data_IF_467420612865
#
_entry.id   IF_467420612865
#
_cell.length_a   1.000
_cell.length_b   1.000
_cell.length_c   1.000
_cell.angle_alpha   90.00
_cell.angle_beta   90.00
_cell.angle_gamma   90.00
#
_symmetry.space_group_name_H-M   'P 1'
#
loop_
_entity.id
_entity.type
_entity.pdbx_description
1 polymer ?
#
# COMPACT_ATOMS: atom_id res chain seq x y z
N UNK A 1 8.04 -14.39 17.88
CA UNK A 1 8.43 -12.80 18.72
C UNK A 1 7.53 -13.52 20.29
N UNK A 2 6.85 -14.89 20.10
CA UNK A 2 6.79 -15.45 21.64
C UNK A 2 7.87 -16.48 22.64
N UNK A 3 9.28 -15.99 21.82
CA UNK A 3 10.62 -16.41 22.84
C UNK A 3 11.16 -15.08 23.36
N UNK A 4 10.55 -13.71 22.76
CA UNK A 4 11.63 -12.58 23.27
C UNK A 4 10.36 -12.21 24.41
N UNK A 5 10.72 -11.72 25.54
CA UNK A 5 9.99 -11.05 26.15
C UNK A 5 9.47 -9.00 25.52
N UNK A 6 8.27 -9.13 26.11
CA UNK A 6 7.92 -7.78 25.37
C UNK A 6 8.57 -6.61 25.47
N UNK A 7 9.25 -6.79 26.51
CA UNK A 7 9.81 -5.37 26.71
C UNK A 7 11.11 -5.21 26.26
N UNK A 8 12.01 -5.98 25.36
CA UNK A 8 12.94 -6.19 24.69
C UNK A 8 12.79 -6.30 23.66
N UNK A 9 11.86 -6.10 22.89
CA UNK A 9 11.47 -6.17 20.95
C UNK A 9 11.65 -5.34 20.45
N UNK A 10 12.68 -4.01 20.85
CA UNK A 10 13.96 -3.10 20.30
C UNK A 10 14.87 -3.34 19.78
N UNK A 11 15.76 -4.16 20.99
CA UNK A 11 16.83 -4.54 21.09
C UNK A 11 17.44 -6.04 20.62
N UNK A 12 15.98 -6.76 19.71
CA UNK A 12 16.26 -8.07 18.77
C UNK A 12 16.06 -7.31 18.21
N UNK A 13 15.29 -6.52 17.32
CA UNK A 13 15.08 -6.31 15.45
C UNK A 13 16.39 -7.30 14.99
N UNK A 14 17.91 -6.78 14.89
CA UNK A 14 18.63 -6.95 14.07
C UNK A 14 18.58 -8.57 14.31
N UNK A 15 18.39 -9.48 15.43
CA UNK A 15 18.35 -10.77 15.46
C UNK A 15 17.31 -11.24 14.65
N UNK A 16 16.20 -10.72 14.30
CA UNK A 16 15.02 -10.89 14.24
C UNK A 16 15.18 -10.94 12.46
N UNK A 17 16.03 -9.79 11.91
CA UNK A 17 16.46 -9.77 10.57
C UNK A 17 17.28 -10.90 9.81
N UNK A 18 18.05 -11.34 10.54
CA UNK A 18 18.83 -12.24 10.62
C UNK A 18 18.84 -13.84 10.48
N UNK A 19 17.77 -13.84 11.76
CA UNK A 19 16.55 -15.16 11.58
C UNK A 19 15.70 -15.34 10.39
N UNK A 20 14.99 -13.77 9.89
CA UNK A 20 13.88 -14.15 8.55
C UNK A 20 15.00 -13.81 7.32
N UNK A 21 15.22 -13.86 7.33
CA UNK A 21 16.38 -13.36 6.11
C UNK A 21 17.34 -15.04 5.59
N UNK A 22 16.36 -16.42 6.16
CA UNK A 22 17.34 -17.76 5.89
C UNK A 22 16.32 -18.01 5.32
N UNK A 23 15.27 -17.95 5.44
CA UNK A 23 14.43 -18.14 4.66
C UNK A 23 14.36 -18.59 2.68
N UNK A 24 14.36 -16.78 2.81
CA UNK A 24 14.84 -16.85 1.38
C UNK A 24 15.92 -17.10 0.94
N UNK A 25 17.47 -16.70 1.85
CA UNK A 25 18.69 -17.63 0.86
C UNK A 25 18.22 -19.11 1.09
N UNK A 26 17.76 -19.66 2.07
CA UNK A 26 17.78 -21.41 1.53
C UNK A 26 16.78 -20.68 0.14
N UNK A 27 15.90 -20.61 0.31
CA UNK A 27 14.88 -20.77 -1.59
C UNK A 27 15.21 -20.42 -2.63
N UNK A 28 16.19 -19.11 -2.14
CA UNK A 28 16.93 -18.72 -3.30
C UNK A 28 18.48 -19.75 -3.95
N UNK A 29 18.95 -20.64 -2.90
CA UNK A 29 19.45 -21.50 -3.28
C UNK A 29 19.26 -22.40 -4.04
N UNK A 30 17.99 -23.00 -3.55
CA UNK A 30 16.96 -24.12 -3.97
C UNK A 30 16.89 -24.12 -5.25
N UNK A 31 16.42 -22.70 -5.77
CA UNK A 31 15.97 -22.08 -6.68
C UNK A 31 17.29 -22.26 -8.16
N UNK A 32 18.43 -22.10 -7.80
CA UNK A 32 19.45 -22.30 -8.32
C UNK A 32 19.95 -23.58 -8.76
N UNK A 33 19.94 -24.57 -7.70
CA UNK A 33 19.94 -25.87 -7.95
C UNK A 33 19.02 -26.46 -8.46
N UNK A 34 18.12 -26.30 -8.73
CA UNK A 34 16.80 -26.97 -9.32
C UNK A 34 17.07 -26.57 -11.13
N UNK A 35 17.26 -25.51 -11.45
CA UNK A 35 17.79 -24.68 -12.79
C UNK A 35 19.16 -25.35 -13.11
N UNK A 36 19.98 -25.45 -12.38
CA UNK A 36 21.23 -26.32 -12.52
C UNK A 36 20.66 -27.77 -13.34
N UNK A 37 20.25 -28.43 -12.42
CA UNK A 37 19.30 -29.77 -12.57
C UNK A 37 18.88 -29.97 -14.00
N UNK A 38 17.89 -29.22 -14.54
CA UNK A 38 17.37 -28.46 -15.80
C UNK A 38 18.31 -28.24 -16.97
N UNK A 39 19.51 -28.25 -16.50
CA UNK A 39 20.56 -27.58 -17.46
C UNK A 39 20.89 -26.27 -17.88
N UNK A 40 20.24 -25.66 -17.15
CA UNK A 40 20.28 -23.71 -16.82
C UNK A 40 21.68 -23.37 -16.31
N UNK A 41 22.44 -22.72 -16.71
CA UNK A 41 23.81 -21.83 -15.88
C UNK A 41 22.96 -20.55 -15.35
N UNK A 42 23.17 -21.34 -13.56
CA UNK A 42 22.45 -20.46 -12.72
C UNK A 42 23.02 -20.08 -11.67
N UNK A 43 22.99 -19.16 -11.15
CA UNK A 43 23.99 -18.75 -9.43
C UNK A 43 22.91 -17.85 -8.58
N UNK A 44 23.25 -18.35 -7.61
CA UNK A 44 21.98 -17.55 -5.93
C UNK A 44 23.14 -16.40 -5.60
N UNK A 45 22.63 -15.66 -5.23
CA UNK A 45 23.11 -14.79 -4.51
C UNK A 45 22.19 -14.24 -3.35
N UNK A 46 22.52 -14.23 -1.77
CA UNK A 46 22.31 -13.23 -1.06
C UNK A 46 22.87 -11.27 -1.19
N UNK A 47 21.31 -11.09 -0.44
CA UNK A 47 21.37 -9.64 -0.51
C UNK A 47 22.60 -8.76 -0.24
N UNK A 48 23.43 -9.20 1.15
CA UNK A 48 24.81 -8.91 1.10
C UNK A 48 25.73 -9.38 -0.02
N UNK A 49 25.92 -10.09 -0.65
CA UNK A 49 26.71 -10.83 -1.88
C UNK A 49 26.95 -9.68 -2.95
N UNK A 50 25.87 -9.12 -3.12
CA UNK A 50 25.38 -8.21 -4.28
C UNK A 50 25.09 -6.81 -3.77
N UNK A 51 25.52 -6.72 -2.68
CA UNK A 51 25.68 -5.41 -2.12
C UNK A 51 24.32 -4.19 -2.20
N UNK A 52 23.00 -5.18 -1.66
CA UNK A 52 21.78 -4.53 -1.54
C UNK A 52 22.14 -3.60 0.20
N UNK A 53 22.23 -2.31 -0.45
CA UNK A 53 22.96 -1.08 0.52
C UNK A 53 21.86 -0.96 1.26
N UNK A 54 21.64 -1.20 2.58
CA UNK A 54 20.25 -0.35 3.23
C UNK A 54 20.64 0.27 4.52
N UNK A 55 19.92 1.31 4.74
CA UNK A 55 19.81 1.88 6.53
C UNK A 55 19.76 1.22 7.47
N UNK A 56 19.75 1.39 8.26
CA UNK A 56 19.88 0.39 9.58
C UNK A 56 18.57 0.38 10.40
N UNK A 57 17.44 0.81 9.55
CA UNK A 57 16.20 0.73 10.27
C UNK A 57 15.83 -0.76 10.10
N UNK A 58 16.17 -1.40 11.07
CA UNK A 58 15.88 -3.13 11.19
C UNK A 58 14.31 -3.72 11.36
N UNK A 59 13.92 -4.35 10.58
CA UNK A 59 12.71 -5.19 10.06
C UNK A 59 11.86 -4.09 9.03
N UNK A 60 12.21 -3.24 8.65
CA UNK A 60 11.87 -1.94 8.07
C UNK A 60 12.85 -1.09 7.09
N UNK A 61 14.15 -1.70 6.87
CA UNK A 61 15.20 -1.25 6.33
C UNK A 61 14.91 -0.46 5.35
N UNK A 62 15.59 0.63 4.45
CA UNK A 62 15.50 0.98 3.11
C UNK A 62 16.64 1.07 2.34
N UNK A 63 16.51 0.62 1.01
CA UNK A 63 17.63 0.59 0.44
C UNK A 63 17.62 1.51 -0.36
N UNK A 64 19.29 1.87 -0.30
CA UNK A 64 19.88 3.20 -0.37
C UNK A 64 20.57 3.11 -1.67
N UNK A 65 21.04 1.73 -1.52
CA UNK A 65 22.00 1.69 -3.22
C UNK A 65 22.09 -0.06 -3.61
N UNK A 66 22.79 -0.37 -4.49
CA UNK A 66 22.70 -1.60 -5.29
C UNK A 66 24.01 -1.63 -6.35
N UNK A 67 24.47 -2.49 -5.62
CA UNK A 67 26.42 -3.02 -6.46
C UNK A 67 25.52 -3.79 -7.62
N UNK A 68 25.60 -3.40 -9.18
CA UNK A 68 25.16 -4.03 -10.24
C UNK A 68 26.12 -4.80 -10.67
N UNK A 69 27.65 -4.53 -10.22
CA UNK A 69 28.35 -4.95 -11.03
C UNK A 69 28.72 -6.64 -11.41
N UNK A 70 28.54 -7.04 -10.38
CA UNK A 70 28.49 -8.71 -10.34
C UNK A 70 27.54 -9.71 -10.65
N UNK A 71 26.15 -8.75 -10.85
CA UNK A 71 24.59 -9.82 -11.24
C UNK A 71 25.18 -8.98 -12.69
N UNK A 72 25.71 -8.13 -13.52
CA UNK A 72 26.10 -7.73 -14.92
C UNK A 72 26.97 -8.96 -15.19
N UNK A 73 27.88 -9.18 -14.84
CA UNK A 73 28.95 -9.87 -15.13
C UNK A 73 28.33 -11.45 -15.62
N UNK A 74 27.86 -11.96 -14.52
CA UNK A 74 27.40 -13.42 -14.27
C UNK A 74 25.70 -13.76 -15.49
N UNK A 75 24.92 -11.96 -16.09
CA UNK A 75 24.17 -12.01 -16.97
C UNK A 75 24.67 -11.62 -18.13
N UNK A 76 26.06 -11.52 -18.32
CA UNK A 76 26.79 -10.87 -19.39
C UNK A 76 27.41 -12.68 -20.08
N UNK A 77 27.42 -13.32 -19.14
CA UNK A 77 28.09 -14.56 -18.86
C UNK A 77 27.20 -16.04 -19.69
N UNK A 78 25.88 -15.15 -19.70
CA UNK A 78 24.22 -15.65 -20.03
C UNK A 78 23.91 -16.71 -18.89
N UNK A 79 24.36 -17.06 -18.07
CA UNK A 79 23.75 -16.85 -16.43
C UNK A 79 22.64 -16.41 -15.95
N UNK A 80 21.50 -17.61 -15.38
CA UNK A 80 20.25 -16.75 -14.54
C UNK A 80 20.74 -16.80 -12.99
N UNK A 81 20.65 -15.19 -12.59
CA UNK A 81 21.31 -14.58 -11.46
C UNK A 81 19.82 -15.16 -10.50
N UNK A 82 19.97 -16.09 -9.06
CA UNK A 82 19.15 -15.85 -8.48
C UNK A 82 19.38 -14.81 -7.25
N UNK A 83 18.47 -13.72 -6.88
CA UNK A 83 19.16 -12.60 -5.74
C UNK A 83 17.51 -13.15 -4.49
N UNK A 84 18.61 -13.70 -3.99
CA UNK A 84 17.36 -13.20 -2.33
C UNK A 84 16.80 -11.92 -2.24
N UNK A 85 15.47 -11.44 -1.86
CA UNK A 85 15.01 -10.91 -2.08
C UNK A 85 14.71 -10.73 -0.42
N UNK A 86 13.80 -9.42 -0.15
CA UNK A 86 13.45 -9.17 1.85
C UNK A 86 14.56 -8.61 1.93
N UNK A 87 15.50 -8.32 1.95
CA UNK A 87 16.82 -8.48 2.67
C UNK A 87 18.30 -7.65 1.71
N UNK A 88 18.56 -6.90 2.75
CA UNK A 88 20.15 -5.87 2.59
C UNK A 88 20.82 -5.94 3.49
N UNK A 89 21.93 -5.27 3.39
CA UNK A 89 22.92 -5.34 4.23
C UNK A 89 23.50 -3.79 4.70
N UNK A 90 23.92 -3.53 5.90
CA UNK A 90 24.11 -1.89 6.08
C UNK A 90 25.76 -1.43 6.51
N UNK A 91 25.55 -0.43 6.55
CA UNK A 91 26.95 -0.10 6.39
C UNK A 91 28.27 -1.22 7.60
N UNK A 92 27.54 -1.60 8.64
CA UNK A 92 28.32 -2.16 9.73
C UNK A 92 28.66 -3.98 9.06
N UNK A 93 28.36 -3.95 8.38
CA UNK A 93 27.80 -5.46 7.39
C UNK A 93 26.71 -6.37 8.32
N UNK A 94 25.96 -5.73 8.45
CA UNK A 94 24.58 -6.47 9.47
C UNK A 94 23.56 -7.04 8.39
N UNK A 95 22.93 -7.70 8.26
CA UNK A 95 21.79 -8.08 7.26
C UNK A 95 20.74 -7.25 7.66
N UNK A 96 19.56 -6.64 6.98
CA UNK A 96 18.37 -5.88 7.39
C UNK A 96 17.63 -6.35 6.53
N UNK A 97 16.48 -6.77 6.93
CA UNK A 97 14.84 -6.50 6.03
C UNK A 97 14.04 -5.52 5.78
N UNK A 98 13.59 -5.72 4.37
CA UNK A 98 12.83 -4.62 4.26
C UNK A 98 11.48 -4.86 4.53
N UNK A 99 10.73 -5.31 5.82
CA UNK A 99 9.63 -5.30 6.03
C UNK A 99 8.45 -6.02 5.16
N UNK A 100 7.27 -5.95 5.49
CA UNK A 100 6.07 -6.58 4.39
C UNK A 100 6.52 -6.10 3.02
N UNK A 101 6.25 -7.20 2.25
CA UNK A 101 6.13 -6.62 0.70
C UNK A 101 7.80 -6.86 0.09
N UNK A 102 8.91 -6.55 0.84
CA UNK A 102 10.03 -6.63 0.90
C UNK A 102 10.48 -7.31 -0.65
N UNK A 103 10.40 -8.22 -0.98
CA UNK A 103 10.86 -8.94 -1.88
C UNK A 103 10.30 -8.35 -3.07
N UNK A 104 8.86 -7.76 -3.12
CA UNK A 104 8.66 -7.07 -4.33
C UNK A 104 9.48 -5.70 -4.84
N UNK A 105 10.15 -4.97 -3.52
CA UNK A 105 10.68 -3.86 -3.34
C UNK A 105 12.07 -4.35 -3.65
N UNK A 106 12.42 -5.46 -3.29
CA UNK A 106 14.06 -5.50 -3.89
C UNK A 106 13.80 -6.50 -5.47
N UNK A 107 12.72 -7.04 -6.14
CA UNK A 107 12.94 -7.02 -7.30
C UNK A 107 12.87 -5.86 -8.13
N UNK A 108 11.79 -4.56 -7.63
CA UNK A 108 11.93 -3.30 -8.60
C UNK A 108 13.26 -2.77 -7.98
N UNK A 109 13.87 -2.86 -7.04
CA UNK A 109 14.97 -1.84 -7.08
C UNK A 109 16.13 -2.53 -8.03
N UNK A 110 16.21 -4.00 -7.73
CA UNK A 110 17.05 -4.82 -8.84
C UNK A 110 16.86 -4.26 -10.26
N UNK A 111 15.19 -4.29 -10.94
CA UNK A 111 15.35 -3.81 -11.99
C UNK A 111 15.97 -2.81 -12.29
N UNK A 112 15.41 -1.80 -11.28
CA UNK A 112 16.06 -0.70 -11.86
C UNK A 112 17.66 -0.61 -11.79
N UNK A 113 18.41 -0.39 -10.96
CA UNK A 113 19.85 -1.17 -10.92
C UNK A 113 20.20 -1.42 -12.40
N UNK A 114 19.81 -2.67 -12.62
CA UNK A 114 20.00 -3.14 -14.26
C UNK A 114 19.34 -2.85 -15.04
N UNK A 115 18.56 -1.81 -15.38
CA UNK A 115 17.92 -0.82 -15.99
C UNK A 115 17.12 -1.92 -17.09
N UNK A 116 16.55 -2.77 -16.54
CA UNK A 116 15.82 -3.95 -16.94
C UNK A 116 14.22 -3.60 -17.86
N UNK A 117 13.85 -4.10 -18.79
CA UNK A 117 12.68 -3.85 -19.50
C UNK A 117 11.43 -3.75 -18.79
N UNK A 118 11.50 -4.92 -18.41
CA UNK A 118 10.02 -4.71 -17.21
C UNK A 118 10.60 -5.59 -16.01
N UNK A 119 9.53 -5.26 -15.17
CA UNK A 119 9.96 -6.53 -13.89
C UNK A 119 8.37 -7.35 -13.57
N UNK A 120 8.70 -8.51 -13.83
CA UNK A 120 7.37 -9.65 -13.53
C UNK A 120 7.14 -9.66 -11.71
N UNK A 121 6.46 -9.82 -11.30
CA UNK A 121 5.41 -10.09 -9.90
C UNK A 121 5.20 -11.24 -10.32
N UNK A 122 5.49 -12.43 -9.97
CA UNK A 122 4.80 -13.49 -9.97
C UNK A 122 3.91 -13.60 -8.86
N UNK A 123 2.47 -13.89 -8.54
CA UNK A 123 1.66 -13.85 -7.14
C UNK A 123 0.96 -15.09 -6.95
N UNK A 124 -0.18 -15.23 -6.09
CA UNK A 124 -0.96 -15.81 -5.89
C UNK A 124 -2.71 -15.18 -6.83
N UNK A 125 -2.63 -14.10 -7.72
CA UNK A 125 -3.46 -13.78 -8.05
C UNK A 125 -2.76 -13.39 -9.85
N UNK A 126 -3.91 -13.71 -10.52
CA UNK A 126 -2.99 -13.36 -11.96
C UNK A 126 -2.99 -11.97 -12.60
N UNK A 127 -3.61 -11.17 -11.63
CA UNK A 127 -3.21 -9.47 -12.13
C UNK A 127 -3.87 -8.41 -11.23
N UNK A 128 -4.49 -6.88 -11.79
CA UNK A 128 -5.32 -6.36 -11.23
C UNK A 128 -6.35 -6.13 -11.68
N UNK A 129 -7.28 -6.35 -10.75
CA UNK A 129 -8.45 -6.38 -10.48
C UNK A 129 -9.27 -4.95 -10.48
N UNK A 130 -10.39 -4.76 -11.25
CA UNK A 130 -11.42 -3.82 -11.10
C UNK A 130 -11.90 -3.60 -9.69
N UNK A 131 -12.14 -4.65 -8.74
CA UNK A 131 -12.23 -4.58 -7.12
C UNK A 131 -11.98 -5.96 -6.95
N UNK A 132 -12.21 -6.56 -5.18
CA UNK A 132 -11.88 -7.72 -5.21
C UNK A 132 -12.90 -8.96 -5.70
N UNK A 133 -12.47 -9.66 -6.89
CA UNK A 133 -13.22 -10.71 -7.13
C UNK A 133 -14.14 -11.63 -6.09
N UNK A 134 -13.60 -11.89 -4.77
CA UNK A 134 -14.41 -12.43 -3.85
C UNK A 134 -15.83 -11.78 -3.81
N UNK A 135 -15.38 -10.63 -3.70
CA UNK A 135 -16.78 -9.37 -3.01
C UNK A 135 -17.77 -9.00 -4.63
N UNK A 136 -17.17 -9.01 -5.66
CA UNK A 136 -17.94 -8.46 -6.77
C UNK A 136 -17.59 -9.58 -7.89
N UNK A 137 -18.10 -10.99 -8.03
CA UNK A 137 -17.69 -12.12 -8.98
C UNK A 137 -17.53 -11.87 -10.42
N UNK A 138 -18.20 -10.74 -10.49
CA UNK A 138 -18.10 -9.66 -12.12
C UNK A 138 -16.80 -8.99 -12.33
N UNK A 139 -16.16 -9.14 -11.48
CA UNK A 139 -14.87 -8.04 -11.18
C UNK A 139 -14.42 -8.36 -12.58
N UNK A 140 -13.98 -7.56 -13.55
CA UNK A 140 -12.92 -7.71 -14.75
C UNK A 140 -11.64 -7.67 -14.04
N UNK A 141 -10.40 -8.31 -14.79
CA UNK A 141 -9.16 -8.17 -14.72
C UNK A 141 -8.54 -7.03 -15.47
N UNK A 142 -7.66 -5.65 -15.58
CA UNK A 142 -7.05 -5.15 -15.71
C UNK A 142 -5.99 -5.19 -17.18
N UNK A 143 -5.56 -4.81 -18.40
CA UNK A 143 -4.55 -5.00 -18.66
C UNK A 143 -4.12 -4.53 -18.50
N UNK A 144 -3.99 -2.96 -18.28
CA UNK A 144 -2.80 -1.76 -18.53
C UNK A 144 -3.86 -0.87 -17.01
N UNK A 145 -2.77 -0.28 -16.03
CA UNK A 145 -3.19 0.40 -15.04
C UNK A 145 -1.81 1.22 -14.69
N UNK A 146 -2.08 2.78 -14.86
CA UNK A 146 -1.13 3.54 -14.08
C UNK A 146 -0.55 3.50 -13.20
N UNK A 147 0.70 3.85 -13.08
CA UNK A 147 1.15 4.29 -11.59
C UNK A 147 0.36 4.91 -10.23
N UNK A 148 0.16 6.09 -11.07
CA UNK A 148 -0.98 6.67 -9.90
C UNK A 148 -2.14 6.05 -9.79
N UNK A 149 -2.53 5.56 -10.59
CA UNK A 149 -3.73 4.63 -10.48
C UNK A 149 -3.86 3.57 -9.52
N UNK A 150 -2.36 2.79 -9.45
CA UNK A 150 -1.90 1.13 -9.00
C UNK A 150 -1.66 2.05 -7.40
N UNK A 151 -0.46 3.19 -7.29
CA UNK A 151 -0.46 3.53 -5.89
C UNK A 151 -2.14 3.94 -5.29
N UNK A 152 -2.82 4.58 -5.56
CA UNK A 152 -4.41 4.76 -5.13
C UNK A 152 -4.81 3.18 -4.65
N UNK A 153 -4.54 2.58 -5.40
CA UNK A 153 -5.53 1.20 -5.42
C UNK A 153 -4.88 0.54 -4.26
N UNK A 154 -3.41 0.70 -4.34
CA UNK A 154 -2.56 -0.13 -3.28
C UNK A 154 -2.77 0.26 -2.00
N UNK A 155 -2.75 2.12 -1.49
CA UNK A 155 -3.35 2.79 -0.28
C UNK A 155 -4.12 2.40 0.03
N UNK A 156 -5.77 2.27 -0.54
CA UNK A 156 -6.85 2.13 -0.49
C UNK A 156 -7.43 0.33 -0.07
N UNK A 157 -6.03 -0.35 0.11
CA UNK A 157 -6.44 -1.50 0.31
C UNK A 157 -6.52 -3.22 -0.26
N UNK A 158 -6.30 -2.49 -1.91
CA UNK A 158 -5.57 -3.58 -3.09
C UNK A 158 -4.48 -4.29 -2.48
N UNK A 159 -4.39 -5.36 -2.19
CA UNK A 159 -3.40 -6.10 -1.76
C UNK A 159 -2.62 -6.94 -2.48
N UNK A 160 -2.61 -6.56 -3.67
CA UNK A 160 -1.90 -7.15 -5.18
C UNK A 160 -0.07 -6.91 -5.20
N UNK A 161 -0.05 -5.79 -5.00
CA UNK A 161 1.22 -4.96 -4.93
C UNK A 161 1.18 -4.33 -3.25
N UNK A 162 2.58 -4.26 -2.90
CA UNK A 162 2.92 -3.17 -1.98
C UNK A 162 2.95 -1.72 -2.42
N UNK A 163 2.48 -0.58 -2.09
CA UNK A 163 2.57 0.70 -2.55
C UNK A 163 4.15 0.96 -2.32
N UNK A 164 5.12 0.47 -1.32
CA UNK A 164 6.63 1.22 -1.73
C UNK A 164 7.44 0.50 -3.15
N UNK A 165 6.79 -0.80 -3.22
CA UNK A 165 7.48 -1.39 -4.17
C UNK A 165 6.59 -0.64 -6.03
N UNK A 166 5.57 -0.18 -5.91
CA UNK A 166 4.68 0.76 -6.65
C UNK A 166 5.24 2.37 -6.51
N UNK A 167 5.60 2.96 -5.73
CA UNK A 167 6.29 4.02 -5.85
C UNK A 167 7.79 3.94 -5.74
N UNK A 168 8.19 3.00 -5.58
CA UNK A 168 10.43 2.83 -6.00
C UNK A 168 9.97 2.68 -7.81
N UNK A 169 9.03 1.77 -8.29
CA UNK A 169 9.01 1.43 -9.83
C UNK A 169 8.51 2.98 -10.60
N UNK A 170 7.40 3.66 -9.88
CA UNK A 170 7.32 4.69 -10.62
C UNK A 170 8.84 6.10 -10.45
N UNK A 171 9.28 6.24 -9.47
CA UNK A 171 10.41 7.25 -9.03
C UNK A 171 11.82 6.56 -10.19
N UNK A 172 11.95 5.10 -10.43
CA UNK A 172 12.71 4.86 -11.34
C UNK A 172 12.37 4.44 -13.04
N UNK A 173 11.19 4.95 -12.98
CA UNK A 173 10.62 4.13 -14.29
C UNK A 173 10.57 2.93 -14.52
N UNK A 174 10.89 2.21 -13.85
CA UNK A 174 10.80 0.65 -14.09
C UNK A 174 8.82 0.01 -14.64
N UNK A 175 9.07 -0.72 -15.42
CA UNK A 175 7.12 -1.14 -15.31
C UNK A 175 7.23 -2.54 -15.22
N UNK A 176 6.05 -2.69 -14.48
CA UNK A 176 5.98 -3.55 -13.94
C UNK A 176 4.61 -4.47 -14.09
N UNK A 177 4.92 -5.76 -14.22
CA UNK A 177 3.58 -6.70 -14.66
C UNK A 177 3.24 -7.71 -13.17
N UNK A 178 1.99 -7.88 -13.24
CA UNK A 178 1.84 -8.35 -12.30
C UNK A 178 0.98 -9.76 -12.51
N UNK A 179 2.04 -11.10 -12.73
CA UNK A 179 1.37 -12.44 -13.33
C UNK A 179 1.12 -13.42 -12.18
N UNK A 180 -0.06 -14.82 -12.48
CA UNK A 180 0.14 -15.58 -11.65
C UNK A 180 0.98 -16.39 -10.95
N UNK A 181 1.83 -16.92 -10.37
CA UNK A 181 2.51 -18.13 -9.81
C UNK A 181 2.08 -19.34 -10.26
N UNK A 182 0.45 -19.51 -10.26
CA UNK A 182 -0.14 -20.85 -10.50
C UNK A 182 -0.56 -21.08 -11.70
N UNK A 183 -0.42 -20.66 -13.17
CA UNK A 183 -1.33 -20.55 -14.21
C UNK A 183 0.52 -19.82 -14.93
N UNK A 184 0.17 -21.15 -15.95
CA UNK A 184 1.38 -20.89 -17.54
C UNK A 184 0.62 -19.51 -18.22
N UNK A 185 1.21 -19.23 -19.04
CA UNK A 185 0.96 -18.02 -20.18
C UNK A 185 0.13 -17.22 -19.99
N UNK A 186 -0.18 -16.16 -19.19
CA UNK A 186 -0.99 -15.31 -18.72
C UNK A 186 -0.46 -14.09 -19.19
N UNK A 187 -1.34 -13.05 -19.66
CA UNK A 187 -0.93 -11.96 -19.71
C UNK A 187 -0.83 -11.11 -18.81
N UNK A 188 -1.39 -11.10 -17.78
CA UNK A 188 -1.33 -10.38 -16.75
C UNK A 188 -1.65 -8.95 -16.78
N UNK A 189 -1.72 -7.78 -15.66
CA UNK A 189 -1.46 -6.66 -15.64
C UNK A 189 -0.24 -5.83 -15.91
N UNK A 190 -0.03 -5.27 -16.75
CA UNK A 190 0.35 -3.88 -16.94
C UNK A 190 0.96 -2.73 -16.50
N UNK A 191 1.39 -2.56 -15.30
CA UNK A 191 1.79 -0.68 -14.61
C UNK A 191 2.64 -0.44 -15.28
N UNK A 192 1.80 0.91 -15.79
CA UNK A 192 2.57 1.63 -17.04
C UNK A 192 2.68 3.26 -16.60
N UNK A 193 3.28 4.06 -17.71
CA UNK A 193 3.34 5.49 -17.71
C UNK A 193 2.43 5.88 -18.35
N UNK A 194 1.56 7.01 -18.47
CA UNK A 194 0.34 7.84 -18.51
C UNK A 194 0.59 7.55 -19.99
N UNK A 195 2.03 8.25 -20.81
CA UNK A 195 2.06 8.56 -21.91
C UNK A 195 2.28 7.20 -22.80
N UNK A 196 2.05 6.05 -22.09
CA UNK A 196 1.98 4.79 -23.13
C UNK A 196 0.68 4.42 -23.36
N UNK A 197 -0.69 5.15 -23.03
CA UNK A 197 -2.20 4.84 -23.45
C UNK A 197 -2.95 6.02 -24.28
N UNK A 198 -2.95 6.11 -25.30
CA UNK A 198 -3.24 7.32 -26.66
C UNK A 198 -5.03 6.93 -26.29
N UNK A 199 -5.93 6.36 -26.02
CA UNK A 199 -7.11 6.00 -25.82
C UNK A 199 -7.80 6.85 -24.47
N UNK A 200 -8.84 7.08 -24.79
CA UNK A 200 -10.05 7.59 -24.33
C UNK A 200 -10.52 6.82 -22.28
N UNK A 201 -10.21 7.18 -21.37
CA UNK A 201 -10.21 6.10 -20.48
C UNK A 201 -11.41 6.61 -19.74
N UNK A 202 -11.47 5.31 -18.90
CA UNK A 202 -13.21 5.51 -18.26
C UNK A 202 -12.83 5.84 -17.24
N UNK A 203 -14.26 7.28 -16.99
CA UNK A 203 -13.79 7.71 -15.53
C UNK A 203 -13.51 7.63 -14.41
N UNK A 204 -13.71 5.81 -14.05
CA UNK A 204 -13.29 5.00 -13.01
C UNK A 204 -12.60 3.58 -13.92
N UNK A 205 -11.63 3.34 -12.97
CA UNK A 205 -10.76 2.21 -13.18
C UNK A 205 -10.64 0.97 -12.28
N UNK A 206 -11.26 1.42 -11.34
CA UNK A 206 -11.64 0.30 -10.32
C UNK A 206 -11.95 0.95 -8.90
N UNK A 207 -12.50 0.10 -8.19
CA UNK A 207 -13.32 0.50 -6.87
C UNK A 207 -12.47 -0.59 -5.51
N UNK A 208 -11.58 0.69 -4.30
CA UNK A 208 -10.53 -0.43 -3.39
C UNK A 208 -11.69 0.15 -1.82
N UNK A 209 -11.58 -1.05 -1.14
CA UNK A 209 -12.33 -1.15 0.62
C UNK A 209 -10.85 -0.99 1.13
N UNK A 210 -11.39 -0.63 2.37
CA UNK A 210 -10.52 -0.65 3.61
C UNK A 210 -11.34 -0.95 4.91
N UNK A 211 -10.91 -2.00 5.25
CA UNK A 211 -12.15 -2.61 7.16
C UNK A 211 -10.77 -1.89 8.23
N UNK A 212 -9.78 -1.63 7.71
CA UNK A 212 -9.16 -1.15 8.93
C UNK A 212 -9.04 0.04 9.63
N UNK A 213 -10.39 0.60 9.34
CA UNK A 213 -10.31 2.20 9.39
C UNK A 213 -11.38 2.10 10.84
N UNK A 214 -10.74 3.65 11.50
CA UNK A 214 -11.80 3.64 12.54
C UNK A 214 -11.87 5.42 12.43
N UNK A 215 -12.97 5.76 12.57
CA UNK A 215 -12.97 7.11 13.26
C UNK A 215 -12.75 7.83 14.61
N UNK A 216 -12.56 8.93 14.49
CA UNK A 216 -12.04 9.72 15.61
C UNK A 216 -12.54 10.84 15.48
N UNK A 217 -13.28 12.08 16.42
CA UNK A 217 -13.90 13.18 16.13
C UNK A 217 -13.10 13.73 17.30
N UNK A 218 -13.05 15.19 17.39
CA UNK A 218 -12.95 15.99 18.59
C UNK A 218 -13.65 16.99 18.06
N UNK A 219 -15.17 17.41 18.97
CA UNK A 219 -16.02 18.48 18.49
C UNK A 219 -15.79 19.68 19.55
N UNK A 220 -15.69 21.11 18.83
CA UNK A 220 -16.45 21.92 19.50
C UNK A 220 -15.05 22.67 20.11
N UNK A 221 -14.10 22.66 19.31
CA UNK A 221 -12.65 23.15 19.96
C UNK A 221 -12.75 24.38 19.25
N UNK A 222 -12.06 25.83 20.17
CA UNK A 222 -12.00 26.70 19.46
C UNK A 222 -11.03 26.91 18.47
N UNK A 223 -11.78 27.34 17.26
CA UNK A 223 -11.20 27.99 16.12
C UNK A 223 -9.47 28.61 15.89
N UNK A 224 -8.54 28.41 16.45
CA UNK A 224 -7.63 29.04 16.27
C UNK A 224 -6.14 28.78 15.27
N UNK A 225 -5.65 29.23 15.27
CA UNK A 225 -3.89 28.51 14.80
C UNK A 225 -3.07 27.46 15.85
N UNK A 226 -2.83 26.36 15.34
CA UNK A 226 -2.48 25.72 16.15
C UNK A 226 -3.18 24.44 16.72
N UNK A 227 -4.26 24.21 16.49
CA UNK A 227 -5.05 23.15 17.11
C UNK A 227 -4.94 21.75 16.42
N UNK A 228 -4.97 22.37 14.85
CA UNK A 228 -4.87 21.07 14.17
C UNK A 228 -3.34 20.10 14.30
N UNK A 229 -2.26 21.12 14.58
CA UNK A 229 -1.19 20.46 15.03
C UNK A 229 -0.90 20.19 16.64
N UNK A 230 -1.94 20.10 16.97
CA UNK A 230 -2.22 19.96 18.62
C UNK A 230 -2.55 18.51 18.51
N UNK A 231 -3.71 18.46 17.82
CA UNK A 231 -4.18 16.93 17.70
C UNK A 231 -3.27 16.17 16.90
N UNK A 232 -2.83 16.65 15.33
CA UNK A 232 -2.40 15.55 14.74
C UNK A 232 -0.82 15.26 15.30
N UNK A 233 0.11 16.28 16.24
CA UNK A 233 1.20 15.77 16.46
C UNK A 233 1.49 14.80 17.38
N UNK A 234 0.17 14.97 18.50
CA UNK A 234 0.55 14.53 19.45
C UNK A 234 -0.10 12.43 18.82
N UNK A 235 -1.07 12.31 18.03
CA UNK A 235 -1.37 11.14 17.50
C UNK A 235 0.27 10.79 16.90
N UNK A 236 0.81 11.27 16.01
CA UNK A 236 2.04 11.42 15.15
C UNK A 236 3.01 10.79 16.28
N UNK A 237 3.53 11.69 17.42
CA UNK A 237 4.02 11.39 18.83
C UNK A 237 3.96 10.06 19.15
N UNK A 238 2.82 9.39 19.11
CA UNK A 238 2.44 8.43 19.44
C UNK A 238 2.44 6.88 18.22
N UNK A 239 3.30 7.63 17.07
CA UNK A 239 3.29 6.93 16.04
C UNK A 239 2.01 5.65 15.68
N UNK A 240 0.97 6.71 15.12
CA UNK A 240 -0.41 6.40 14.86
C UNK A 240 -0.19 7.29 13.36
N UNK A 241 -0.97 6.21 12.47
CA UNK A 241 -0.85 6.60 11.43
C UNK A 241 -1.93 7.14 11.23
N UNK A 242 -2.66 8.43 10.07
CA UNK A 242 -3.68 9.19 9.95
C UNK A 242 -4.14 9.42 8.54
N UNK A 243 -5.27 9.01 8.33
CA UNK A 243 -5.58 8.46 6.84
C UNK A 243 -7.02 9.84 6.55
N UNK A 244 -7.76 9.84 6.63
CA UNK A 244 -8.70 10.68 5.96
C UNK A 244 -8.56 11.95 7.50
N UNK A 245 -8.71 12.74 6.86
CA UNK A 245 -8.56 14.23 8.04
C UNK A 245 -9.58 15.49 7.11
N UNK A 246 -10.97 15.83 8.37
CA UNK A 246 -11.79 16.97 7.69
C UNK A 246 -11.60 17.25 9.01
N UNK A 247 -11.60 19.14 8.56
CA UNK A 247 -11.76 20.05 9.76
C UNK A 247 -13.31 20.71 9.10
N UNK A 248 -13.95 20.99 9.86
CA UNK A 248 -15.29 22.14 10.10
C UNK A 248 -15.56 23.47 11.03
N UNK A 249 -15.52 24.20 9.98
CA UNK A 249 -15.42 25.52 10.73
C UNK A 249 -17.21 25.57 11.95
N UNK A 250 -17.64 25.51 12.68
CA UNK A 250 -18.58 25.71 13.71
C UNK A 250 -19.07 27.02 13.28
N UNK A 251 -20.30 27.22 13.86
CA UNK A 251 -20.41 28.45 14.73
C UNK A 251 -20.13 28.71 16.06
N UNK A 252 -19.99 29.76 16.54
CA UNK A 252 -20.00 30.53 17.27
C UNK A 252 -18.03 30.29 17.62
N UNK A 253 -17.06 30.38 16.35
CA UNK A 253 -15.49 30.27 16.72
C UNK A 253 -15.18 29.06 17.04
N UNK A 254 -16.02 27.86 17.13
CA UNK A 254 -15.53 26.59 17.58
C UNK A 254 -15.17 25.71 15.79
N UNK A 255 -14.32 24.51 15.96
CA UNK A 255 -14.50 23.90 15.14
C UNK A 255 -14.20 23.21 15.13
N UNK A 256 -15.05 21.63 14.71
CA UNK A 256 -15.06 20.11 14.25
C UNK A 256 -13.66 19.47 13.61
N UNK A 257 -13.10 18.75 14.09
CA UNK A 257 -11.95 17.74 13.66
C UNK A 257 -11.92 16.15 13.38
N UNK A 258 -12.14 15.83 12.67
CA UNK A 258 -12.70 14.27 12.55
C UNK A 258 -11.17 13.96 11.55
N UNK A 259 -11.10 12.47 12.02
CA UNK A 259 -9.77 11.79 11.23
C UNK A 259 -10.15 10.31 11.63
N UNK A 260 -9.27 9.51 10.78
CA UNK A 260 -9.29 8.11 10.35
C UNK A 260 -8.33 7.33 10.99
N UNK A 261 -7.82 6.39 11.97
CA UNK A 261 -6.99 5.53 12.02
C UNK A 261 -6.82 4.06 12.00
N UNK A 262 -5.58 3.80 12.09
CA UNK A 262 -6.14 1.73 11.98
C UNK A 262 -7.09 1.63 13.08
N UNK A 263 -8.03 0.36 12.74
CA UNK A 263 -8.66 0.39 13.77
C UNK A 263 -8.16 -0.54 15.54
N UNK A 264 -6.96 -0.86 14.69
CA UNK A 264 -5.88 -1.39 16.16
C UNK A 264 -5.33 0.05 16.99
N UNK A 265 -5.27 0.81 17.02
CA UNK A 265 -5.43 2.24 17.08
C UNK A 265 -6.50 2.83 17.21
N UNK A 266 -7.49 2.45 17.45
CA UNK A 266 -8.50 3.63 17.75
C UNK A 266 -8.70 3.65 19.47
N UNK A 267 -8.82 2.56 19.86
CA UNK A 267 -8.55 2.79 21.34
C UNK A 267 -7.32 3.69 22.33
N UNK A 268 -5.66 3.57 21.60
CA UNK A 268 -5.09 4.50 22.12
C UNK A 268 -5.03 5.57 21.81
N UNK A 269 -5.69 5.91 20.81
CA UNK A 269 -6.04 7.26 20.26
C UNK A 269 -6.88 8.21 20.93
N UNK A 270 -8.21 7.23 21.29
CA UNK A 270 -8.71 7.72 22.28
C UNK A 270 -8.86 8.15 23.41
N UNK A 271 -7.63 7.59 24.41
CA UNK A 271 -7.51 7.64 25.44
C UNK A 271 -6.20 8.76 25.09
N UNK A 272 -5.70 9.14 23.71
CA UNK A 272 -4.57 10.03 23.81
C UNK A 272 -5.72 11.57 23.87
N UNK A 273 -6.62 11.69 23.53
CA UNK A 273 -7.41 12.58 23.11
C UNK A 273 -8.42 13.13 24.29
N UNK A 274 -8.78 12.01 24.88
CA UNK A 274 -9.21 12.59 26.26
C UNK A 274 -8.68 12.97 27.19
N UNK A 275 -7.22 12.92 27.17
CA UNK A 275 -5.96 13.31 28.08
C UNK A 275 -6.09 14.87 27.18
N UNK A 276 -6.36 14.90 26.32
CA UNK A 276 -6.22 16.55 25.72
C UNK A 276 -6.67 17.33 25.40
N UNK A 277 -8.36 16.73 26.13
CA UNK A 277 -9.40 17.24 25.99
C UNK A 277 -9.69 18.65 26.85
N UNK A 278 -9.47 19.03 27.66
CA UNK A 278 -9.10 20.12 28.84
C UNK A 278 -8.35 21.20 28.11
N UNK A 279 -7.09 20.77 27.81
CA UNK A 279 -6.11 21.31 26.99
C UNK A 279 -6.77 22.29 25.23
N UNK A 280 -7.39 21.47 24.83
CA UNK A 280 -8.02 21.66 23.67
C UNK A 280 -9.32 22.75 23.90
N UNK A 281 -9.89 22.76 24.82
CA UNK A 281 -10.83 22.93 25.44
C UNK A 281 -12.09 22.52 24.47
N UNK A 282 -11.89 20.99 24.28
CA UNK A 282 -12.94 20.16 23.31
C UNK A 282 -14.18 19.75 24.25
N UNK A 283 -15.27 19.94 23.53
CA UNK A 283 -16.70 19.86 23.78
C UNK A 283 -16.83 18.67 24.38
N UNK A 284 -15.90 18.25 23.50
CA UNK A 284 -16.97 16.20 23.43
C UNK A 284 -15.41 15.47 22.06
N UNK A 285 -15.53 14.16 22.63
CA UNK A 285 -14.56 13.34 22.27
C UNK A 285 -15.40 12.13 22.05
N UNK A 286 -15.34 11.63 20.62
CA UNK A 286 -16.16 9.98 20.33
C UNK A 286 -15.47 9.57 18.57
N UNK A 287 -15.92 8.81 18.78
CA UNK A 287 -15.56 7.91 17.73
C UNK A 287 -16.20 6.55 17.20
N UNK A 288 -16.30 5.86 16.24
CA UNK A 288 -16.49 4.76 15.96
C UNK A 288 -15.60 3.86 14.96
N UNK A 289 -15.22 2.36 15.68
CA UNK A 289 -14.54 1.24 15.18
C UNK A 289 -15.39 0.70 14.10
N UNK A 290 -16.42 0.14 13.54
CA UNK A 290 -17.19 -0.09 12.79
C UNK A 290 -17.46 0.40 11.81
N UNK A 291 -16.55 1.55 10.97
CA UNK A 291 -16.83 1.64 9.85
C UNK A 291 -15.62 1.22 8.54
N UNK A 292 -15.69 1.50 7.60
CA UNK A 292 -14.95 1.05 6.95
C UNK A 292 -14.83 2.34 5.49
N UNK A 293 -13.85 2.74 4.56
CA UNK A 293 -13.44 3.29 3.43
C UNK A 293 -13.96 2.66 1.84
N UNK A 294 -14.90 2.92 1.32
CA UNK A 294 -14.85 2.49 0.31
C UNK A 294 -14.35 3.68 -0.45
N UNK A 295 -13.48 3.24 -2.11
CA UNK A 295 -13.13 4.53 -2.66
C UNK A 295 -13.26 4.26 -4.32
N UNK A 296 -13.60 5.01 -4.80
CA UNK A 296 -13.39 4.49 -6.25
C UNK A 296 -12.16 5.67 -7.16
N UNK A 297 -11.38 4.80 -7.76
CA UNK A 297 -10.32 5.65 -8.58
C UNK A 297 -9.88 5.35 -10.08
N UNK A 298 -9.68 6.68 -10.90
CA UNK A 298 -9.75 6.18 -12.05
C UNK A 298 -8.98 8.06 -12.61
N UNK A 299 -8.02 8.10 -13.51
CA UNK A 299 -7.38 9.18 -14.14
C UNK A 299 -8.65 9.52 -14.66
N UNK A 300 -9.28 8.90 -15.25
CA UNK A 300 -10.68 9.28 -16.22
C UNK A 300 -11.49 10.37 -15.23
N UNK A 301 -10.96 10.85 -14.34
CA UNK A 301 -12.06 11.45 -13.08
C UNK A 301 -11.35 12.98 -13.70
N UNK A 302 -10.45 12.92 -13.69
CA UNK A 302 -9.96 14.28 -13.84
C UNK A 302 -10.49 15.33 -15.14
N UNK A 303 -11.29 14.53 -16.11
CA UNK A 303 -11.91 15.32 -17.30
C UNK A 303 -13.13 15.06 -17.12
N UNK A 304 -13.86 13.91 -16.18
CA UNK A 304 -15.13 14.24 -16.32
C UNK A 304 -15.76 14.27 -14.86
N UNK A 305 -16.96 15.10 -15.38
CA UNK A 305 -17.45 15.67 -14.35
C UNK A 305 -18.86 14.28 -13.90
N UNK A 306 -19.60 14.93 -12.68
CA UNK A 306 -20.46 14.51 -11.75
C UNK A 306 -20.02 12.91 -11.15
N UNK A 307 -18.83 12.31 -11.43
CA UNK A 307 -18.35 11.01 -10.86
C UNK A 307 -18.85 11.03 -9.30
N UNK A 308 -18.43 12.30 -8.75
CA UNK A 308 -18.82 11.95 -7.40
C UNK A 308 -20.45 11.83 -6.64
N UNK A 309 -20.81 13.13 -7.76
CA UNK A 309 -22.60 13.29 -7.48
C UNK A 309 -23.53 11.29 -8.27
N UNK A 310 -22.70 10.83 -9.13
CA UNK A 310 -23.14 9.20 -9.41
C UNK A 310 -22.98 8.50 -8.18
N UNK A 311 -21.76 8.60 -7.89
CA UNK A 311 -20.89 7.96 -6.35
C UNK A 311 -22.28 7.86 -5.39
N UNK A 312 -22.69 9.16 -4.94
CA UNK A 312 -23.62 9.67 -3.72
C UNK A 312 -24.66 9.49 -4.20
N UNK A 313 -25.19 9.17 -5.48
CA UNK A 313 -26.66 8.97 -5.37
C UNK A 313 -26.69 7.75 -5.38
N UNK A 314 -25.51 6.41 -5.99
CA UNK A 314 -26.15 5.22 -5.96
C UNK A 314 -25.97 4.43 -4.65
N UNK A 315 -24.76 5.30 -3.39
CA UNK A 315 -25.26 5.06 -2.08
C UNK A 315 -26.62 5.31 -1.10
N UNK A 316 -26.82 6.28 -1.92
CA UNK A 316 -28.17 6.84 -1.56
C UNK A 316 -29.44 6.23 -1.97
N UNK A 317 -29.34 5.50 -3.18
CA UNK A 317 -30.36 4.56 -3.39
C UNK A 317 -30.72 3.20 -3.38
N UNK A 318 -29.19 3.15 -1.97
CA UNK A 318 -29.34 1.35 -1.30
C UNK A 318 -29.38 2.05 0.16
N UNK A 319 -29.96 3.15 0.19
CA UNK A 319 -29.92 3.60 1.68
C UNK A 319 -28.02 3.71 2.57
N UNK A 320 -27.32 3.77 2.12
CA UNK A 320 -26.12 3.36 2.45
C UNK A 320 -25.83 5.47 2.75
N UNK A 321 -25.84 5.37 4.29
CA UNK A 321 -25.28 6.84 4.80
C UNK A 321 -23.92 7.14 4.68
N UNK A 322 -23.73 7.98 4.04
CA UNK A 322 -21.73 8.78 4.12
C UNK A 322 -21.77 9.71 5.44
N UNK A 323 -20.53 9.25 5.97
CA UNK A 323 -20.13 9.69 7.56
C UNK A 323 -18.68 10.54 7.21
N UNK A 324 -17.59 10.60 6.25
CA UNK A 324 -16.80 11.22 5.95
C UNK A 324 -17.09 10.89 4.53
N UNK A 325 -16.25 12.15 3.81
CA UNK A 325 -15.95 12.37 2.71
C UNK A 325 -14.28 13.13 2.31
N UNK A 326 -13.56 11.98 1.42
CA UNK A 326 -12.57 12.67 0.98
C UNK A 326 -11.94 12.67 -1.00
N UNK A 327 -11.66 13.50 -1.60
CA UNK A 327 -11.71 13.57 -2.71
C UNK A 327 -9.89 14.26 -3.20
N UNK A 328 -9.55 13.67 -4.41
CA UNK A 328 -7.98 13.84 -4.75
C UNK A 328 -8.88 14.00 -6.51
N UNK A 329 -8.03 14.36 -7.38
CA UNK A 329 -7.89 14.37 -8.85
C UNK A 329 -8.33 13.22 -9.11
N UNK A 330 -8.16 11.80 -8.55
CA UNK A 330 -8.33 10.90 -9.30
C UNK A 330 -8.91 9.66 -7.99
N UNK A 331 -9.25 9.78 -7.40
CA UNK A 331 -9.98 9.31 -6.39
C UNK A 331 -11.15 10.01 -5.42
N UNK A 332 -12.11 9.65 -5.25
CA UNK A 332 -13.22 9.59 -4.47
C UNK A 332 -13.33 8.86 -3.29
N UNK A 333 -13.44 9.48 -1.87
CA UNK A 333 -13.00 8.15 -0.69
C UNK A 333 -14.34 8.40 -0.11
N UNK A 334 -15.20 7.48 0.29
CA UNK A 334 -16.14 7.56 1.21
C UNK A 334 -16.32 6.57 2.49
N UNK A 335 -16.08 7.09 3.81
CA UNK A 335 -16.64 6.22 4.74
C UNK A 335 -17.84 6.34 5.38
N UNK A 336 -17.87 5.09 5.56
CA UNK A 336 -19.75 4.15 5.80
C UNK A 336 -19.46 3.13 6.84
N UNK A 337 -20.69 2.51 7.37
CA UNK A 337 -20.88 1.68 8.42
C UNK A 337 -20.25 0.37 7.61
N UNK A 338 -19.53 -0.47 8.58
CA UNK A 338 -18.64 -1.82 7.43
C UNK A 338 -19.56 -2.41 7.35
N UNK A 339 -20.88 -2.50 7.74
CA UNK A 339 -21.74 -3.71 7.30
C UNK A 339 -21.98 -3.45 5.90
N UNK A 340 -22.37 -2.60 5.40
CA UNK A 340 -22.28 -2.13 3.93
C UNK A 340 -21.15 -1.79 2.89
N UNK A 341 -20.23 -2.65 3.62
CA UNK A 341 -19.41 -2.08 2.43
C UNK A 341 -19.25 -3.23 1.34
N UNK A 342 -19.94 -4.25 1.31
CA UNK A 342 -20.12 -5.65 0.64
C UNK A 342 -21.09 -4.82 -0.35
N UNK A 343 -22.25 -4.42 -0.07
CA UNK A 343 -23.00 -3.78 -0.93
C UNK A 343 -22.85 -2.91 -1.51
N UNK A 344 -22.22 -1.63 -0.84
CA UNK A 344 -21.47 -0.21 -1.46
C UNK A 344 -20.86 -0.56 -2.75
N UNK A 345 -19.33 -1.66 -2.42
CA UNK A 345 -18.68 -1.86 -3.51
C UNK A 345 -19.39 -2.97 -4.58
N UNK A 346 -20.37 -3.58 -4.53
CA UNK A 346 -21.04 -4.42 -5.55
C UNK A 346 -21.87 -3.04 -6.72
N UNK A 347 -22.99 -2.05 -5.80
CA UNK A 347 -23.60 -1.38 -6.47
C UNK A 347 -22.66 -0.30 -6.96
N UNK A 348 -21.99 0.37 -6.34
CA UNK A 348 -20.68 0.99 -7.16
C UNK A 348 -20.23 0.43 -8.53
N UNK A 349 -19.50 -0.99 -8.62
CA UNK A 349 -18.99 -1.57 -9.58
C UNK A 349 -20.14 -1.71 -10.55
N UNK A 350 -21.17 -2.04 -10.40
CA UNK A 350 -22.03 -1.61 -11.51
C UNK A 350 -22.50 -0.75 -12.13
N UNK A 351 -22.47 0.54 -11.18
CA UNK A 351 -23.29 1.48 -11.49
C UNK A 351 -21.99 2.35 -12.51
N UNK A 352 -20.42 1.90 -12.56
CA UNK A 352 -19.70 2.54 -12.98
C UNK A 352 -19.30 1.41 -14.20
N UNK A 353 -20.01 0.76 -14.64
CA UNK A 353 -19.58 -0.67 -15.58
C UNK A 353 -18.49 -1.28 -15.47
N UNK A 354 -17.78 -1.50 -14.27
CA UNK A 354 -16.16 -2.42 -14.38
C UNK A 354 -16.61 -3.89 -14.32
N UNK A 355 -17.78 -4.04 -14.77
CA UNK A 355 -17.55 -5.61 -15.25
C UNK A 355 -16.87 -5.97 -16.53
#
# INVERSE_FOLDING_TARGET
KELAPSKLAEAYHRELDMLAATGEQASSALLAIALQAEGVQSVSYAGWQVAVHTNTAYTKARIESIDDAKVRADLDAGKVVVITGFQGVDDQGNITTLGRGGSDTSAVAVAAALKASECLIYTDVDGVYTTDPRVVPEARRLNTITFEEMLELASLGSKVLQIRSVEFAGKYKVRLRVLSSLQDGGEGTLITFEEDNNMERAAVSGIAFDKNQARVNVRGVPDKPGVAYQILGTVADANIEVDMIIQNVGENGTTDFSFTVPRADYKPTLELMEKLKDSLDAADIDGDDAVCKVSIVGLGMRSHVGVASKMFRTLAEEGINIEMISTSEIKVSVLIDEKYMELATRVLHKAFELA
#
